data_IF_301628078904
#
_entry.id   IF_301628078904
#
_cell.length_a   1.000
_cell.length_b   1.000
_cell.length_c   1.000
_cell.angle_alpha   90.00
_cell.angle_beta   90.00
_cell.angle_gamma   90.00
#
_symmetry.space_group_name_H-M   'P 1'
#
loop_
_entity.id
_entity.type
_entity.pdbx_description
1 polymer ?
#
# COMPACT_ATOMS: atom_id res chain seq x y z
N UNK A 1 17.01 -33.56 -17.70
CA UNK A 1 17.33 -32.06 -17.00
C UNK A 1 16.51 -30.93 -17.09
N UNK A 2 15.09 -30.81 -16.39
CA UNK A 2 14.07 -29.81 -16.37
C UNK A 2 13.37 -29.61 -15.30
N UNK A 3 13.89 -29.39 -14.19
CA UNK A 3 14.06 -29.12 -12.72
C UNK A 3 14.70 -27.41 -12.25
N UNK A 4 15.36 -27.42 -13.10
CA UNK A 4 16.48 -25.86 -12.86
C UNK A 4 15.78 -24.59 -13.63
N UNK A 5 14.74 -24.55 -14.63
CA UNK A 5 14.43 -23.75 -15.11
C UNK A 5 13.20 -23.11 -14.49
N UNK A 6 12.59 -24.09 -13.47
CA UNK A 6 10.98 -22.98 -12.87
C UNK A 6 11.65 -22.85 -11.77
N UNK A 7 13.03 -22.90 -11.06
CA UNK A 7 13.21 -22.57 -9.79
C UNK A 7 13.91 -21.23 -10.07
N UNK A 8 14.57 -20.95 -11.13
CA UNK A 8 14.83 -19.51 -11.63
C UNK A 8 13.76 -18.56 -11.86
N UNK A 9 12.55 -19.06 -12.84
CA UNK A 9 11.51 -18.35 -13.30
C UNK A 9 10.89 -17.82 -11.82
N UNK A 10 10.76 -18.46 -10.62
CA UNK A 10 9.92 -18.40 -9.58
C UNK A 10 10.38 -17.68 -8.55
N UNK A 11 12.00 -17.48 -8.59
CA UNK A 11 12.73 -16.53 -7.94
C UNK A 11 12.89 -15.21 -8.41
N UNK A 12 12.95 -15.22 -10.02
CA UNK A 12 12.90 -13.82 -10.56
C UNK A 12 11.41 -13.04 -10.55
N UNK A 13 10.31 -14.12 -10.68
CA UNK A 13 9.01 -13.56 -9.89
C UNK A 13 9.10 -13.07 -8.67
N UNK A 14 9.61 -13.97 -7.84
CA UNK A 14 9.55 -13.22 -6.36
C UNK A 14 10.37 -11.85 -6.32
N UNK A 15 11.79 -11.53 -6.83
CA UNK A 15 12.54 -10.44 -6.98
C UNK A 15 11.39 -8.62 -7.14
N UNK A 16 11.17 -9.47 -8.44
CA UNK A 16 10.28 -8.34 -9.42
C UNK A 16 8.93 -7.53 -8.34
N UNK A 17 8.25 -8.68 -7.59
CA UNK A 17 7.52 -8.42 -6.55
C UNK A 17 8.27 -7.55 -5.55
N UNK A 18 9.08 -7.97 -5.11
CA UNK A 18 9.75 -6.96 -4.22
C UNK A 18 10.13 -6.31 -4.45
N UNK A 19 10.19 -5.72 -5.67
CA UNK A 19 10.68 -4.15 -5.98
C UNK A 19 9.57 -3.58 -6.75
N UNK A 20 8.28 -4.36 -6.64
CA UNK A 20 7.08 -3.48 -7.06
C UNK A 20 6.31 -2.92 -5.61
N UNK A 21 6.93 -3.50 -4.79
CA UNK A 21 6.34 -3.44 -3.25
C UNK A 21 6.89 -2.00 -2.77
N UNK A 22 8.41 -2.11 -2.95
CA UNK A 22 9.46 -1.24 -2.55
C UNK A 22 8.58 0.21 -3.20
N UNK A 23 8.80 0.38 -4.79
CA UNK A 23 7.84 1.11 -5.55
C UNK A 23 7.03 2.06 -4.83
N UNK A 24 6.12 0.87 -4.58
CA UNK A 24 4.92 1.53 -4.21
C UNK A 24 4.69 2.31 -2.96
N UNK A 25 5.67 1.39 -1.59
CA UNK A 25 6.09 1.83 -0.28
C UNK A 25 6.37 3.24 -0.43
N UNK A 26 7.90 3.24 -1.52
CA UNK A 26 8.83 5.09 -1.33
C UNK A 26 7.77 6.03 -2.06
N UNK A 27 6.57 5.23 -2.88
CA UNK A 27 5.33 6.43 -3.51
C UNK A 27 5.29 6.89 -2.26
N UNK A 28 3.74 6.04 -1.49
CA UNK A 28 3.53 6.69 -0.46
C UNK A 28 4.48 7.79 0.36
N UNK A 29 5.56 7.27 0.87
CA UNK A 29 6.53 7.94 1.92
C UNK A 29 6.57 9.10 1.03
N UNK A 30 6.60 9.36 -0.07
CA UNK A 30 7.06 10.64 -1.15
C UNK A 30 5.83 11.77 -0.71
N UNK A 31 4.26 11.13 -0.94
CA UNK A 31 3.32 11.69 -1.09
C UNK A 31 2.68 12.13 0.45
N UNK A 32 3.21 10.87 1.74
CA UNK A 32 3.13 11.65 3.06
C UNK A 32 3.75 13.21 3.67
N UNK A 33 5.48 12.56 2.90
CA UNK A 33 5.94 13.82 3.45
C UNK A 33 5.99 15.34 2.44
N UNK A 34 4.89 15.33 1.67
CA UNK A 34 4.88 16.11 0.72
C UNK A 34 3.19 16.94 1.04
N UNK A 35 2.26 16.00 1.65
CA UNK A 35 0.93 16.00 1.62
C UNK A 35 1.09 16.40 3.40
N UNK A 36 1.61 16.15 3.97
CA UNK A 36 1.40 15.73 5.70
C UNK A 36 2.93 16.57 6.55
N UNK A 37 2.41 17.57 7.65
CA UNK A 37 3.23 17.93 8.63
C UNK A 37 3.64 17.18 9.92
N UNK A 38 4.16 17.76 10.42
CA UNK A 38 4.69 17.12 11.75
C UNK A 38 3.17 16.85 12.66
N UNK A 39 2.59 15.64 12.83
CA UNK A 39 2.04 15.21 14.26
C UNK A 39 0.46 15.09 12.99
N UNK A 40 0.67 14.87 11.66
CA UNK A 40 -0.42 14.83 11.07
C UNK A 40 -0.63 13.90 10.20
N UNK A 41 -2.34 13.03 10.16
CA UNK A 41 -2.60 11.91 9.79
C UNK A 41 -3.19 12.02 8.75
N UNK A 42 -3.23 11.25 7.43
CA UNK A 42 -3.93 11.43 6.41
C UNK A 42 -4.91 9.90 6.35
N UNK A 43 -6.31 10.11 5.88
CA UNK A 43 -7.06 9.63 5.91
C UNK A 43 -6.73 8.45 4.81
N UNK A 44 -6.91 7.10 4.97
CA UNK A 44 -6.46 6.30 3.61
C UNK A 44 -7.44 6.14 2.40
N UNK A 45 -8.53 6.69 2.57
CA UNK A 45 -9.10 6.87 1.04
C UNK A 45 -8.53 7.97 0.23
N UNK A 46 -8.13 9.15 0.80
CA UNK A 46 -7.58 10.31 0.81
C UNK A 46 -5.96 9.57 0.25
N UNK A 47 -5.10 9.25 0.51
CA UNK A 47 -4.09 8.44 0.44
C UNK A 47 -3.96 7.70 -0.90
N UNK A 48 -4.90 7.15 -0.37
CA UNK A 48 -5.37 6.27 -2.07
C UNK A 48 -5.59 6.72 -3.40
N UNK A 49 -6.77 7.84 -3.56
CA UNK A 49 -6.98 9.28 -4.19
C UNK A 49 -5.23 9.40 -4.53
N UNK A 50 -4.95 10.03 -3.73
CA UNK A 50 -3.30 10.67 -4.01
C UNK A 50 -2.69 9.96 -4.97
N UNK A 51 -2.33 8.84 -4.90
CA UNK A 51 -1.60 7.30 -5.25
C UNK A 51 -2.34 7.27 -6.69
N UNK A 52 -3.50 7.31 -6.85
CA UNK A 52 -4.01 6.81 -8.23
C UNK A 52 -3.67 8.31 -9.20
N UNK A 53 -4.12 9.68 -8.74
CA UNK A 53 -4.09 10.47 -9.27
C UNK A 53 -2.29 10.88 -9.85
N UNK A 54 -1.41 10.90 -8.86
CA UNK A 54 -0.01 10.87 -9.34
C UNK A 54 0.96 9.82 -10.15
N UNK A 55 0.12 8.39 -9.91
CA UNK A 55 0.82 7.78 -10.44
C UNK A 55 -0.05 6.57 -11.45
N UNK A 56 -1.56 6.76 -11.40
CA UNK A 56 -2.12 5.78 -12.14
C UNK A 56 -1.29 5.97 -14.18
N UNK A 57 -0.67 6.73 -14.41
CA UNK A 57 -0.19 7.34 -15.70
C UNK A 57 1.05 6.64 -15.75
N UNK A 58 1.99 6.76 -14.25
CA UNK A 58 3.59 6.07 -14.58
C UNK A 58 3.84 4.21 -14.28
N UNK A 59 2.86 3.38 -13.22
CA UNK A 59 2.62 2.30 -12.80
C UNK A 59 2.01 1.47 -13.82
N UNK A 60 2.51 0.36 -14.21
CA UNK A 60 2.14 -0.73 -14.76
C UNK A 60 0.49 -1.43 -13.85
N UNK A 61 -0.70 -1.59 -14.52
CA UNK A 61 -1.56 -1.79 -14.11
C UNK A 61 -1.55 -3.39 -13.09
N UNK A 62 -0.77 -4.13 -13.96
CA UNK A 62 -0.52 -5.62 -13.56
C UNK A 62 0.63 -5.03 -11.62
N UNK A 63 1.28 -4.04 -11.75
CA UNK A 63 2.19 -3.87 -10.23
C UNK A 63 1.49 -3.71 -9.29
N UNK A 64 0.51 -2.29 -9.68
CA UNK A 64 0.27 -1.90 -8.51
C UNK A 64 -1.34 -2.03 -8.27
N UNK A 65 -1.89 -2.64 -9.28
CA UNK A 65 -3.59 -3.01 -8.89
C UNK A 65 -4.11 -4.10 -7.92
N UNK A 66 -3.15 -4.59 -6.98
CA UNK A 66 -3.10 -5.08 -5.75
C UNK A 66 -3.55 -4.91 -4.65
N UNK A 67 -2.97 -3.44 -4.68
CA UNK A 67 -2.77 -2.13 -3.62
C UNK A 67 -3.71 -1.61 -3.63
N UNK A 68 -3.91 -0.93 -4.83
CA UNK A 68 -4.96 -0.04 -5.37
C UNK A 68 -6.81 -0.21 -5.36
N UNK A 69 -6.80 -2.02 -5.21
CA UNK A 69 -8.32 -2.75 -5.80
C UNK A 69 -7.99 -3.58 -4.77
N UNK A 70 -9.40 -4.03 -3.94
CA UNK A 70 -10.07 -4.97 -3.63
C UNK A 70 -9.87 -6.23 -4.05
N UNK A 71 -10.04 -6.57 -5.25
CA UNK A 71 -10.09 -7.66 -5.91
C UNK A 71 -9.34 -8.99 -5.53
N UNK A 72 -8.24 -8.77 -4.93
CA UNK A 72 -7.52 -9.95 -4.48
C UNK A 72 -7.96 -9.96 -3.20
N UNK A 73 -8.77 -9.59 -2.61
CA UNK A 73 -9.03 -9.67 -1.01
C UNK A 73 -11.31 -9.81 -0.74
N UNK A 74 -11.10 -11.11 -0.56
CA UNK A 74 -12.69 -11.81 -0.17
C UNK A 74 -13.00 -11.34 0.99
N UNK A 75 -12.29 -10.84 2.39
CA UNK A 75 -13.04 -10.19 3.23
C UNK A 75 -14.11 -9.28 4.18
N UNK A 76 -14.62 -9.86 4.36
CA UNK A 76 -16.02 -8.70 4.76
C UNK A 76 -15.46 -7.15 5.35
N UNK A 77 -13.82 -6.96 5.66
CA UNK A 77 -12.82 -5.98 6.02
C UNK A 77 -12.54 -5.08 4.68
N UNK A 78 -12.38 -6.05 3.73
CA UNK A 78 -12.04 -5.27 2.60
C UNK A 78 -13.31 -5.04 1.77
N UNK A 79 -14.49 -4.98 1.67
CA UNK A 79 -15.53 -4.91 1.16
C UNK A 79 -15.76 -3.41 1.43
N UNK A 80 -15.96 -2.75 -0.17
CA UNK A 80 -16.13 -1.57 -0.41
C UNK A 80 -14.88 -0.56 0.03
N UNK A 81 -13.60 -1.19 0.52
CA UNK A 81 -12.18 -0.42 0.21
C UNK A 81 -11.40 -0.36 -0.09
N UNK A 82 -11.32 0.04 -1.50
CA UNK A 82 -10.32 -0.37 -2.75
C UNK A 82 -8.70 -0.06 -2.12
N UNK A 83 -8.23 0.44 -1.24
CA UNK A 83 -7.74 0.76 -0.11
C UNK A 83 -6.73 -0.26 0.13
N UNK A 84 -7.47 -1.18 0.55
CA UNK A 84 -7.50 -2.45 1.53
C UNK A 84 -6.01 -3.33 0.91
N UNK A 85 -5.65 -3.50 -0.13
CA UNK A 85 -4.32 -3.69 -0.32
C UNK A 85 -3.10 -3.29 -0.09
N UNK A 86 -3.16 -1.73 0.02
CA UNK A 86 -2.73 -1.16 0.50
C UNK A 86 -2.40 -0.58 2.08
N UNK A 87 -3.26 -0.59 2.52
CA UNK A 87 -3.20 -1.07 4.00
C UNK A 87 -2.64 -2.15 4.57
N UNK A 88 -2.91 -3.23 3.98
CA UNK A 88 -2.27 -4.13 4.35
C UNK A 88 -0.97 -4.68 3.98
N UNK A 89 -0.18 -3.60 2.76
CA UNK A 89 0.95 -3.12 2.67
C UNK A 89 1.59 -2.46 3.32
N UNK A 90 1.26 -1.60 3.68
CA UNK A 90 2.01 -0.48 5.15
C UNK A 90 2.09 -1.41 6.25
N UNK A 91 1.00 -1.90 6.46
CA UNK A 91 1.27 -2.57 7.94
C UNK A 91 2.64 -3.83 7.91
N UNK A 92 3.10 -4.02 6.24
CA UNK A 92 4.35 -4.77 6.82
C UNK A 92 5.58 -3.89 6.92
N UNK A 93 5.64 -2.75 6.94
CA UNK A 93 6.69 -1.63 6.97
C UNK A 93 6.41 -0.58 8.55
N UNK A 94 6.51 -0.96 9.76
CA UNK A 94 6.44 -0.63 10.58
C UNK A 94 6.74 0.66 11.01
N UNK A 95 8.41 0.28 10.74
CA UNK A 95 9.72 1.10 10.86
C UNK A 95 9.69 2.75 10.10
N UNK A 96 8.49 2.35 8.98
CA UNK A 96 8.24 3.84 8.12
C UNK A 96 7.02 4.19 8.17
N UNK A 97 6.04 3.12 8.69
CA UNK A 97 4.33 3.80 8.52
C UNK A 97 4.07 3.50 9.62
N UNK A 98 2.68 4.47 10.21
CA UNK A 98 2.31 4.55 11.82
C UNK A 98 0.76 4.32 10.84
N UNK A 99 -0.11 3.50 11.55
CA UNK A 99 -1.64 3.32 11.09
C UNK A 99 -2.24 3.45 12.47
N UNK A 100 -3.22 4.30 12.42
CA UNK A 100 -4.55 4.50 13.37
C UNK A 100 -6.00 4.12 12.87
N UNK A 101 -6.42 2.89 13.41
CA UNK A 101 -7.48 2.62 13.30
C UNK A 101 -8.54 3.02 14.09
N UNK A 102 -9.74 4.03 13.94
CA UNK A 102 -11.14 4.51 14.80
C UNK A 102 -11.84 3.94 14.36
N UNK A 103 -12.76 3.09 15.22
CA UNK A 103 -14.02 2.53 14.98
C UNK A 103 -15.57 3.33 15.86
N UNK A 104 -16.12 3.83 14.93
CA UNK A 104 -17.47 4.60 15.50
C UNK A 104 -18.42 3.76 14.82
N UNK A 105 -19.32 2.37 16.24
CA UNK A 105 -20.34 1.27 15.61
C UNK A 105 -19.35 0.82 14.48
N UNK A 106 -20.16 0.05 13.29
CA UNK A 106 -19.91 -0.72 12.29
C UNK A 106 -19.31 -0.14 11.46
N UNK A 107 -18.76 1.54 11.32
CA UNK A 107 -18.00 1.78 10.74
C UNK A 107 -16.78 1.79 11.26
N UNK A 108 -15.54 2.01 10.20
CA UNK A 108 -14.15 1.35 10.89
C UNK A 108 -13.50 2.98 9.85
N UNK A 109 -12.64 3.51 10.31
CA UNK A 109 -12.14 4.40 9.37
C UNK A 109 -10.30 4.20 10.10
N UNK A 110 -9.22 4.05 8.75
CA UNK A 110 -7.70 4.09 8.97
C UNK A 110 -7.22 5.30 8.19
N UNK A 111 -6.65 6.00 9.09
CA UNK A 111 -5.19 6.78 9.30
C UNK A 111 -3.86 6.10 9.62
N UNK A 112 -3.33 7.17 8.40
CA UNK A 112 -1.53 6.98 8.10
C UNK A 112 -0.88 7.99 8.37
N UNK A 113 0.38 7.77 9.11
CA UNK A 113 2.03 8.98 8.77
C UNK A 113 2.97 8.06 9.12
N UNK A 114 3.67 8.75 8.59
CA UNK A 114 4.83 8.11 8.34
C UNK A 114 5.60 8.74 9.89
N UNK A 115 6.61 7.85 10.32
CA UNK A 115 6.54 7.50 11.71
C UNK A 115 7.84 9.03 12.07
N UNK A 116 8.28 9.29 10.87
CA UNK A 116 9.14 10.39 11.32
C UNK A 116 8.51 11.76 11.38
N UNK A 117 7.00 11.90 11.31
CA UNK A 117 6.29 12.84 11.93
C UNK A 117 5.86 12.82 12.56
N UNK A 118 5.64 12.15 13.88
CA UNK A 118 5.26 11.76 14.75
C UNK A 118 6.52 11.64 16.01
N UNK A 119 7.33 11.74 15.44
CA UNK A 119 8.50 12.04 16.54
C UNK A 119 9.32 13.20 16.87
#
# INVERSE_FOLDING_TARGET
>A
MEGRSRIDRDSDNQQLLQLEEKDVVSSVANVLSDLCGPGEWMPMEKLHAELVEQYSSIWHHSRVRRYLTSEDWTGPEAKGKPWYGLLMLLRKYPEHFVINTRSKGRVTHEFVSLVSLLT
#
